data_IF_718684656229
#
_entry.id   IF_718684656229
#
_cell.length_a   1.000
_cell.length_b   1.000
_cell.length_c   1.000
_cell.angle_alpha   90.00
_cell.angle_beta   90.00
_cell.angle_gamma   90.00
#
_symmetry.space_group_name_H-M   'P 1'
#
loop_
_entity.id
_entity.type
_entity.pdbx_description
1 polymer ?
#
# COMPACT_ATOMS: atom_id res chain seq x y z
N UNK A 1 11.75 -2.96 -27.98
CA UNK A 1 10.96 -3.78 -26.83
C UNK A 1 11.33 -3.38 -25.38
N UNK A 2 10.62 -2.12 -24.84
CA UNK A 2 10.76 -1.27 -23.69
C UNK A 2 9.44 -1.03 -23.35
N UNK A 3 8.35 -0.73 -24.24
CA UNK A 3 6.96 -0.22 -24.45
C UNK A 3 6.27 -1.13 -23.15
N UNK A 4 6.01 -2.80 -23.13
CA UNK A 4 5.36 -3.13 -22.25
C UNK A 4 5.30 -3.17 -21.08
N UNK A 5 6.50 -2.89 -20.13
CA UNK A 5 7.09 -2.35 -19.04
C UNK A 5 6.41 -1.55 -18.23
N UNK A 6 6.08 -0.14 -18.74
CA UNK A 6 5.95 0.94 -18.70
C UNK A 6 4.30 0.89 -18.69
N UNK A 7 3.52 0.22 -19.37
CA UNK A 7 2.52 0.40 -19.55
C UNK A 7 1.74 -0.85 -18.58
N UNK A 8 2.25 -2.24 -18.40
CA UNK A 8 2.21 -2.24 -16.86
C UNK A 8 2.34 -2.00 -15.84
N UNK A 9 3.15 -1.20 -15.69
CA UNK A 9 3.19 -0.25 -14.80
C UNK A 9 1.96 0.57 -14.62
N UNK A 10 1.63 1.30 -15.27
CA UNK A 10 0.76 2.45 -15.90
C UNK A 10 -0.91 1.60 -15.57
N UNK A 11 -1.00 0.71 -15.76
CA UNK A 11 -2.14 -0.36 -15.44
C UNK A 11 -2.29 -1.29 -14.16
N UNK A 12 -1.21 -0.96 -13.53
CA UNK A 12 -0.82 -1.50 -12.17
C UNK A 12 -0.98 -0.51 -11.16
N UNK A 13 -0.73 0.87 -11.49
CA UNK A 13 -1.14 1.84 -10.97
C UNK A 13 -2.39 2.31 -10.71
N UNK A 14 -3.42 1.94 -11.58
CA UNK A 14 -4.85 2.16 -11.63
C UNK A 14 -5.35 0.62 -10.84
N UNK A 15 -4.54 -0.20 -10.76
CA UNK A 15 -5.38 -1.77 -9.71
C UNK A 15 -4.24 -2.14 -8.98
N UNK A 16 -4.83 -1.78 -7.87
CA UNK A 16 -4.05 -2.29 -6.38
C UNK A 16 -3.49 -3.88 -6.65
N UNK A 17 -2.27 -3.61 -7.20
CA UNK A 17 -1.58 -4.70 -7.40
C UNK A 17 -1.57 -6.10 -6.34
N UNK A 18 -1.74 -7.45 -6.44
CA UNK A 18 -1.74 -8.32 -5.90
C UNK A 18 -0.69 -8.33 -4.02
N UNK A 19 0.69 -7.84 -4.75
CA UNK A 19 1.37 -7.87 -4.13
C UNK A 19 1.43 -6.97 -2.53
N UNK A 20 0.48 -6.02 -3.00
CA UNK A 20 0.16 -4.60 -1.88
C UNK A 20 -0.79 -5.15 -0.89
N UNK A 21 -2.31 -5.87 -2.17
CA UNK A 21 -3.26 -6.97 -0.98
C UNK A 21 -2.39 -7.33 -0.07
N UNK A 22 -1.62 -8.58 -0.65
CA UNK A 22 -0.71 -9.46 0.26
C UNK A 22 -0.39 -8.65 1.82
N UNK A 23 0.62 -7.77 0.77
CA UNK A 23 1.25 -6.86 2.48
C UNK A 23 0.23 -5.86 3.15
N UNK A 24 -0.65 -5.53 2.34
CA UNK A 24 -2.09 -5.00 3.51
C UNK A 24 -2.52 -5.90 4.64
N UNK A 25 -2.80 -7.10 4.22
CA UNK A 25 -3.41 -8.58 4.85
C UNK A 25 -2.17 -8.96 5.52
N UNK A 26 -1.18 -8.92 5.60
CA UNK A 26 -0.07 -9.23 6.60
C UNK A 26 0.01 -8.28 7.63
N UNK A 27 -0.02 -6.72 6.91
CA UNK A 27 -0.17 -5.81 8.43
C UNK A 27 -1.51 -5.48 8.50
N UNK A 28 -2.43 -5.99 8.61
CA UNK A 28 -3.74 -6.10 8.79
C UNK A 28 -4.24 -4.48 8.54
N UNK A 29 -4.08 -3.84 7.70
CA UNK A 29 -4.49 -2.44 7.17
C UNK A 29 -5.34 -2.89 6.13
N UNK A 30 -6.98 -1.94 6.09
CA UNK A 30 -7.78 -2.30 4.98
C UNK A 30 -7.55 -0.55 4.44
N UNK A 31 -6.86 -0.76 3.11
CA UNK A 31 -6.58 -0.06 2.45
C UNK A 31 -7.84 0.25 1.10
N UNK A 32 -8.64 1.43 0.94
CA UNK A 32 -9.97 1.48 -0.17
C UNK A 32 -9.06 1.85 -1.40
N UNK A 33 -10.24 1.40 -2.42
CA UNK A 33 -9.84 1.81 -3.61
C UNK A 33 -9.62 2.83 -4.15
N UNK A 34 -10.48 3.50 -3.03
CA UNK A 34 -10.28 5.09 -3.39
C UNK A 34 -8.93 5.94 -2.69
N UNK A 35 -8.75 5.30 -1.71
CA UNK A 35 -7.59 5.66 -1.27
C UNK A 35 -5.91 5.56 -1.53
N UNK A 36 -6.36 4.54 -2.46
CA UNK A 36 -4.78 3.77 -3.13
C UNK A 36 -5.00 4.90 -4.33
N UNK A 37 -6.37 5.49 -4.84
CA UNK A 37 -6.18 5.83 -6.17
C UNK A 37 -5.56 7.64 -6.18
N UNK A 38 -5.98 8.00 -4.39
CA UNK A 38 -5.50 9.20 -3.97
C UNK A 38 -3.69 9.04 -4.05
N UNK A 39 -2.92 8.04 -3.78
CA UNK A 39 -1.98 8.19 -3.83
C UNK A 39 -0.88 8.17 -5.19
N UNK A 40 0.10 9.02 -5.09
CA UNK A 40 0.70 9.36 -6.18
C UNK A 40 1.37 8.18 -6.82
N UNK A 41 2.02 8.35 -7.95
CA UNK A 41 2.89 7.29 -8.45
C UNK A 41 4.11 6.64 -7.34
N UNK A 42 4.87 7.84 -7.01
CA UNK A 42 6.14 7.54 -5.93
C UNK A 42 5.85 6.95 -4.62
N UNK A 43 4.33 7.19 -4.04
CA UNK A 43 3.87 6.61 -3.29
C UNK A 43 3.61 5.00 -3.33
N UNK A 44 3.03 4.94 -4.26
CA UNK A 44 2.66 3.19 -4.52
C UNK A 44 3.69 2.24 -4.97
N UNK A 45 5.14 3.06 -5.71
CA UNK A 45 6.10 2.57 -5.85
C UNK A 45 7.17 2.61 -4.97
N UNK A 46 7.19 3.18 -3.87
CA UNK A 46 7.69 3.01 -2.55
C UNK A 46 7.18 2.24 -1.72
N UNK A 47 5.38 1.88 -1.56
CA UNK A 47 5.07 1.03 -0.96
C UNK A 47 5.07 -0.88 -1.87
N UNK A 48 5.12 -0.71 -3.13
CA UNK A 48 6.12 -2.25 -3.65
C UNK A 48 7.08 -2.46 -3.18
N UNK A 49 8.66 -1.32 -3.02
CA UNK A 49 9.48 -1.81 -3.22
C UNK A 49 9.72 -1.56 -1.51
N UNK A 50 9.21 -1.72 -0.36
CA UNK A 50 9.38 -1.59 1.04
C UNK A 50 9.55 -3.01 1.22
N UNK A 51 10.27 -3.26 2.08
CA UNK A 51 10.29 -4.65 2.40
C UNK A 51 9.53 -5.25 3.61
N UNK A 52 8.92 -6.42 3.36
CA UNK A 52 7.89 -7.13 4.60
C UNK A 52 8.06 -8.02 4.95
N UNK A 53 9.52 -8.73 5.12
CA UNK A 53 9.77 -10.14 5.38
C UNK A 53 10.18 -10.02 7.05
N UNK A 54 10.19 -8.83 7.69
CA UNK A 54 10.57 -8.96 9.35
C UNK A 54 10.05 -8.47 10.03
N UNK A 55 9.29 -8.20 11.17
CA UNK A 55 8.80 -7.97 12.08
C UNK A 55 8.67 -6.75 12.31
N UNK A 56 9.30 -6.19 12.55
CA UNK A 56 10.04 -4.42 12.28
C UNK A 56 10.06 -3.72 10.91
N UNK A 57 10.34 -4.72 9.82
CA UNK A 57 9.39 -4.09 8.35
C UNK A 57 7.93 -3.67 8.06
N UNK A 58 7.10 -4.98 8.41
CA UNK A 58 5.86 -4.83 8.80
C UNK A 58 5.20 -3.69 9.64
N UNK A 59 6.15 -3.67 10.54
CA UNK A 59 5.48 -1.95 11.69
C UNK A 59 6.03 -1.13 10.75
N UNK A 60 7.13 -0.78 10.38
CA UNK A 60 7.45 0.36 9.73
C UNK A 60 6.21 0.41 8.01
N UNK A 61 6.13 -0.58 7.42
CA UNK A 61 5.49 -0.52 6.32
C UNK A 61 4.08 -0.27 6.79
N UNK A 62 3.67 -0.37 7.81
CA UNK A 62 2.01 -0.34 8.52
C UNK A 62 1.59 1.77 8.63
N UNK A 63 3.39 2.23 9.06
CA UNK A 63 3.30 3.03 9.99
C UNK A 63 3.36 4.17 8.23
N UNK A 64 4.23 3.46 7.45
CA UNK A 64 3.66 4.62 6.49
C UNK A 64 3.06 4.68 5.54
N UNK A 65 1.70 3.20 5.24
CA UNK A 65 0.72 3.47 4.62
C UNK A 65 -0.05 4.37 5.86
N UNK A 66 -0.47 4.32 7.02
CA UNK A 66 -1.00 5.23 7.83
C UNK A 66 -0.75 6.76 7.38
N UNK A 67 1.04 7.25 7.32
CA UNK A 67 0.76 8.39 7.05
C UNK A 67 0.66 8.86 6.13
N UNK A 68 0.84 7.83 4.72
CA UNK A 68 0.36 8.45 3.27
C UNK A 68 -1.13 8.30 3.32
N UNK A 69 -2.34 7.39 3.65
CA UNK A 69 -3.76 7.84 3.95
C UNK A 69 -3.81 9.22 4.82
N UNK A 70 -3.81 9.15 5.93
CA UNK A 70 -3.59 10.55 6.40
C UNK A 70 -3.26 11.33 5.46
N UNK A 71 -1.99 11.87 4.97
CA UNK A 71 -1.68 12.69 4.01
C UNK A 71 -2.57 13.04 3.06
N UNK A 72 -2.97 11.95 2.16
CA UNK A 72 -3.60 12.44 1.04
C UNK A 72 -5.34 12.10 1.56
N UNK A 73 -5.83 11.79 2.70
CA UNK A 73 -7.18 11.60 3.01
C UNK A 73 -7.93 12.44 3.81
N UNK A 74 -6.99 12.77 4.77
CA UNK A 74 -6.67 13.40 5.85
C UNK A 74 -7.37 12.23 7.11
N UNK A 75 -7.84 10.94 7.22
CA UNK A 75 -8.18 10.14 7.73
C UNK A 75 -7.24 8.89 8.12
N UNK A 76 -7.05 8.02 9.38
CA UNK A 76 -6.34 7.10 9.24
C UNK A 76 -7.44 5.95 7.91
N UNK A 77 -6.33 4.87 7.52
CA UNK A 77 -6.64 3.76 7.64
C UNK A 77 -6.97 2.87 8.62
N UNK A 78 -8.67 2.20 8.11
CA UNK A 78 -9.39 1.35 8.92
C UNK A 78 -8.35 -0.09 8.95
N UNK A 79 -7.57 0.20 10.18
CA UNK A 79 -6.89 -1.15 10.71
C UNK A 79 -7.71 -2.15 10.63
N UNK A 80 -7.38 -3.55 9.89
CA UNK A 80 -8.19 -4.46 10.76
C UNK A 80 -7.51 -5.47 11.95
N UNK A 81 -8.10 -4.44 12.69
CA UNK A 81 -7.86 -4.97 14.45
C UNK A 81 -7.65 -6.48 14.30
N UNK A 82 -6.45 -6.70 14.48
CA UNK A 82 -6.37 -8.65 14.89
C UNK A 82 -6.78 -8.32 16.38
N UNK A 83 -8.04 -8.64 16.72
CA UNK A 83 -8.83 -8.76 17.48
C UNK A 83 -7.54 -8.96 19.25
N UNK A 84 -7.08 -7.75 19.64
CA UNK A 84 -6.46 -7.30 20.93
C UNK A 84 -7.59 -8.41 21.95
N UNK A 85 -7.14 -9.52 22.25
CA UNK A 85 -8.15 -10.19 23.32
C UNK A 85 -6.85 -11.19 24.16
#
# INVERSE_FOLDING_TARGET
>A
MNQDKQAELEAALTLMPRIIRDKLDRVGIKLHLKEWQAFSLRERTQLRDAPCESASDLVAYAAMVEALVLRCTGRQPDRLASSQA
#
